data_IF_154628769078
#
_entry.id   IF_154628769078
#
_cell.length_a   1.000
_cell.length_b   1.000
_cell.length_c   1.000
_cell.angle_alpha   90.00
_cell.angle_beta   90.00
_cell.angle_gamma   90.00
#
_symmetry.space_group_name_H-M   'P 1'
#
loop_
_entity.id
_entity.type
_entity.pdbx_description
1 polymer ?
#
# COMPACT_ATOMS: atom_id res chain seq x y z
N UNK A 1 4.19 -26.93 -5.65
CA UNK A 1 4.19 -25.41 -5.75
C UNK A 1 5.64 -25.40 -6.16
N UNK A 2 6.15 -23.90 -6.82
CA UNK A 2 7.20 -24.31 -7.30
C UNK A 2 8.27 -24.11 -6.33
N UNK A 3 8.16 -23.60 -5.21
CA UNK A 3 9.31 -23.43 -3.83
C UNK A 3 9.14 -24.60 -3.93
N UNK A 4 8.82 -26.23 -4.18
CA UNK A 4 9.11 -27.42 -3.64
C UNK A 4 10.44 -28.38 -4.18
N UNK A 5 10.68 -27.26 -5.10
CA UNK A 5 11.88 -27.31 -6.74
C UNK A 5 13.50 -27.49 -5.95
N UNK A 6 13.42 -26.56 -4.86
CA UNK A 6 14.78 -25.55 -4.68
C UNK A 6 15.15 -26.49 -3.43
N UNK A 7 16.07 -27.10 -3.12
CA UNK A 7 15.94 -27.62 -1.80
C UNK A 7 16.48 -27.13 -0.34
N UNK A 8 16.49 -25.39 -0.98
CA UNK A 8 16.98 -24.42 0.47
C UNK A 8 16.43 -23.01 -0.03
N UNK A 9 15.03 -22.55 0.11
CA UNK A 9 14.78 -21.71 0.49
C UNK A 9 14.04 -20.81 1.16
N UNK A 10 14.71 -19.82 1.40
CA UNK A 10 14.14 -18.46 2.82
C UNK A 10 13.04 -17.37 1.53
N UNK A 11 11.96 -17.52 1.76
CA UNK A 11 11.08 -16.61 0.88
C UNK A 11 10.93 -15.84 1.93
N UNK A 12 11.64 -14.47 1.32
CA UNK A 12 10.98 -12.71 2.21
C UNK A 12 10.41 -11.84 1.49
N UNK A 13 9.40 -12.54 1.42
CA UNK A 13 7.66 -11.21 0.73
C UNK A 13 8.16 -9.91 1.57
N UNK A 14 8.04 -8.58 1.17
CA UNK A 14 7.56 -7.65 1.55
C UNK A 14 6.14 -7.20 1.54
N UNK A 15 5.48 -7.48 2.58
CA UNK A 15 4.02 -6.66 2.23
C UNK A 15 4.11 -5.57 2.27
N UNK A 16 3.56 -4.81 0.93
CA UNK A 16 3.05 -3.93 0.05
C UNK A 16 2.01 -3.14 -0.16
N UNK A 17 1.52 -2.67 0.47
CA UNK A 17 -0.56 -2.66 0.16
C UNK A 17 -0.44 -1.03 0.37
N UNK A 18 -0.39 -0.31 -0.41
CA UNK A 18 -0.25 1.17 -0.87
C UNK A 18 -1.77 1.38 -1.11
N UNK A 19 -2.70 0.94 -1.38
CA UNK A 19 -3.89 1.23 -2.12
C UNK A 19 -5.36 1.19 -0.86
N UNK A 20 -4.91 1.12 0.34
CA UNK A 20 -5.71 0.91 1.33
C UNK A 20 -6.73 1.76 1.77
N UNK A 21 -6.22 3.28 1.44
CA UNK A 21 -7.45 4.22 1.70
C UNK A 21 -8.18 4.07 0.12
N UNK A 22 -7.84 3.93 -0.75
CA UNK A 22 -8.76 3.71 -1.94
C UNK A 22 -9.77 2.35 -1.65
N UNK A 23 -9.12 1.54 -1.27
CA UNK A 23 -9.88 0.08 -0.60
C UNK A 23 -11.27 0.74 0.09
N UNK A 24 -10.58 1.22 1.02
CA UNK A 24 -11.69 1.95 2.26
C UNK A 24 -13.27 2.64 1.67
N UNK A 25 -12.52 3.61 0.84
CA UNK A 25 -12.96 4.44 0.29
C UNK A 25 -14.04 3.92 -1.10
N UNK A 26 -13.47 2.90 -1.54
CA UNK A 26 -14.17 1.92 -2.58
C UNK A 26 -15.49 1.16 -1.66
N UNK A 27 -15.35 0.49 -0.65
CA UNK A 27 -16.01 -0.54 0.52
C UNK A 27 -17.16 0.31 0.83
N UNK A 28 -16.83 1.88 1.42
CA UNK A 28 -17.96 2.95 1.73
C UNK A 28 -18.66 3.28 0.69
N UNK A 29 -18.22 3.47 -0.28
CA UNK A 29 -18.90 3.93 -1.67
C UNK A 29 -19.81 2.55 -2.20
N UNK A 30 -19.44 1.44 -2.06
CA UNK A 30 -20.80 0.08 -2.22
C UNK A 30 -21.97 0.30 -1.28
N UNK A 31 -21.57 1.11 -0.11
CA UNK A 31 -22.52 0.74 0.72
C UNK A 31 -23.72 2.07 0.96
N UNK A 32 -23.00 2.67 0.30
CA UNK A 32 -23.42 4.53 -0.15
C UNK A 32 -24.73 4.62 -1.03
N UNK A 33 -26.11 5.05 -0.58
CA UNK A 33 -26.74 5.36 -1.32
C UNK A 33 -27.07 6.32 -2.32
N UNK A 34 -25.63 7.48 -1.84
CA UNK A 34 -25.93 8.29 -2.91
C UNK A 34 -24.69 7.58 -4.29
N UNK A 35 -25.32 7.87 -5.08
CA UNK A 35 -24.32 7.76 -6.47
C UNK A 35 -23.18 8.50 -7.09
N UNK A 36 -23.05 9.41 -6.10
CA UNK A 36 -21.87 10.14 -6.14
C UNK A 36 -21.55 11.24 -4.98
N UNK A 37 -20.87 11.94 -4.35
CA UNK A 37 -20.01 12.46 -3.35
C UNK A 37 -18.48 13.27 -3.31
N UNK A 38 -18.91 14.58 -3.27
CA UNK A 38 -17.73 14.91 -2.95
C UNK A 38 -17.22 15.42 -1.75
N UNK A 39 -16.03 15.58 -1.21
CA UNK A 39 -16.04 15.67 -0.08
C UNK A 39 -14.89 17.00 0.22
N UNK A 40 -15.22 18.00 1.07
CA UNK A 40 -13.91 19.13 0.63
C UNK A 40 -13.10 18.62 2.04
N UNK A 41 -13.01 18.06 2.88
CA UNK A 41 -12.39 17.27 3.83
C UNK A 41 -12.72 16.06 4.09
N UNK A 42 -11.64 15.00 4.62
CA UNK A 42 -11.41 13.87 4.76
C UNK A 42 -12.83 13.02 5.93
N UNK A 43 -13.02 12.61 5.56
CA UNK A 43 -14.44 11.78 6.25
C UNK A 43 -13.98 11.74 8.13
N UNK A 44 -12.84 10.89 7.86
CA UNK A 44 -12.47 10.61 8.90
C UNK A 44 -11.13 10.41 9.51
N UNK A 45 -10.65 10.67 10.59
CA UNK A 45 -9.31 10.59 11.12
C UNK A 45 -8.45 9.14 11.12
N UNK A 46 -9.08 8.33 10.26
CA UNK A 46 -9.06 6.41 10.02
C UNK A 46 -8.53 6.77 8.66
N UNK A 47 -9.34 7.82 8.02
CA UNK A 47 -8.99 7.74 6.31
C UNK A 47 -7.46 8.35 6.22
N UNK A 48 -7.75 9.74 6.90
CA UNK A 48 -6.01 10.43 6.88
C UNK A 48 -4.83 9.16 7.42
N UNK A 49 -5.24 8.41 8.26
CA UNK A 49 -3.91 7.53 8.28
C UNK A 49 -3.50 6.24 7.74
N UNK A 50 -4.67 5.97 6.51
CA UNK A 50 -4.41 4.79 5.67
C UNK A 50 -3.87 5.91 4.74
N UNK A 51 -4.57 6.84 4.36
CA UNK A 51 -3.16 7.61 3.64
C UNK A 51 -2.33 7.84 3.66
N UNK A 52 -1.98 7.99 4.87
CA UNK A 52 -0.56 8.21 5.32
C UNK A 52 0.30 7.19 5.67
N UNK A 53 -0.46 5.75 5.41
CA UNK A 53 0.39 4.45 5.81
C UNK A 53 0.91 4.03 4.02
N UNK A 54 -0.25 4.34 3.32
CA UNK A 54 -0.20 4.12 1.78
C UNK A 54 1.22 4.82 1.55
N UNK A 55 1.26 6.29 1.18
CA UNK A 55 2.27 7.02 1.38
C UNK A 55 3.64 6.53 1.87
N UNK A 56 3.64 6.36 3.30
CA UNK A 56 5.00 6.14 3.39
C UNK A 56 5.42 4.77 3.26
N UNK A 57 4.19 3.68 3.03
CA UNK A 57 4.67 2.48 2.74
C UNK A 57 5.00 2.42 1.00
N UNK A 58 4.71 3.45 0.86
CA UNK A 58 5.18 3.95 -0.87
C UNK A 58 6.29 3.93 -0.61
N UNK A 59 7.12 5.33 -0.27
CA UNK A 59 8.43 5.59 0.45
C UNK A 59 9.09 5.15 1.02
N UNK A 60 8.93 3.99 1.82
CA UNK A 60 9.63 2.96 2.65
C UNK A 60 10.71 2.10 1.65
N UNK A 61 10.11 2.00 0.25
CA UNK A 61 10.36 1.88 -1.04
C UNK A 61 11.35 2.15 -2.22
N UNK A 62 11.03 4.06 -2.03
CA UNK A 62 11.86 4.64 -2.85
C UNK A 62 13.18 4.76 -1.97
N UNK A 63 13.16 4.88 -0.78
CA UNK A 63 14.62 4.99 -0.10
C UNK A 63 15.26 3.49 -0.49
N UNK A 64 14.79 2.36 -0.37
CA UNK A 64 15.75 1.29 -0.91
C UNK A 64 16.02 0.94 -2.30
N UNK A 65 15.33 1.54 -3.17
CA UNK A 65 15.25 1.63 -4.39
C UNK A 65 16.07 2.79 -4.98
N UNK A 66 16.72 3.56 -4.22
CA UNK A 66 17.59 5.01 -4.54
C UNK A 66 18.72 4.77 -3.66
N UNK A 67 18.90 3.60 -2.61
CA UNK A 67 20.12 3.23 -1.83
C UNK A 67 20.93 1.98 -3.06
N UNK A 68 20.26 1.17 -3.63
CA UNK A 68 20.76 0.25 -4.36
C UNK A 68 21.82 0.77 -5.55
N UNK A 69 21.25 1.92 -6.54
CA UNK A 69 22.52 2.21 -7.62
C UNK A 69 23.32 2.47 -6.66
N UNK A 70 23.59 3.15 -5.59
CA UNK A 70 24.84 3.58 -5.18
C UNK A 70 26.13 2.55 -4.18
N UNK A 71 25.40 1.51 -4.18
CA UNK A 71 26.08 0.22 -3.69
C UNK A 71 27.22 -0.52 -4.75
N UNK A 72 26.78 -0.24 -6.07
CA UNK A 72 27.24 -0.91 -7.25
C UNK A 72 28.48 -0.15 -7.80
N UNK A 73 29.61 -0.42 -6.75
CA UNK A 73 31.02 -0.09 -7.07
C UNK A 73 31.70 -0.78 -6.33
#
# INVERSE_FOLDING_TARGET
SLLTRFQQISVKHVYREGNRCADKLAKDGCISEVDFVVLDQPPSSELCNLLFSDVVGMYSLSCLANTLPTLAY
#
